data_IF_636387510185
#
_entry.id   IF_636387510185
#
_cell.length_a   1.000
_cell.length_b   1.000
_cell.length_c   1.000
_cell.angle_alpha   90.00
_cell.angle_beta   90.00
_cell.angle_gamma   90.00
#
_symmetry.space_group_name_H-M   'P 1'
#
loop_
_entity.id
_entity.type
_entity.pdbx_description
1 polymer ?
#
# COMPACT_ATOMS: atom_id res chain seq x y z
N UNK A 1 2.97 24.42 3.01
CA UNK A 1 3.81 23.06 3.94
C UNK A 1 2.89 21.87 3.47
N UNK A 2 1.72 21.61 3.55
CA UNK A 2 0.87 20.30 2.97
C UNK A 2 1.56 19.61 1.77
N UNK A 3 2.17 20.22 0.59
CA UNK A 3 2.43 19.89 -0.23
C UNK A 3 3.75 18.83 0.00
N UNK A 4 4.67 19.53 0.34
CA UNK A 4 6.01 18.87 1.12
C UNK A 4 5.87 17.57 2.18
N UNK A 5 4.70 17.68 3.11
CA UNK A 5 4.16 16.39 3.64
C UNK A 5 3.12 15.46 2.70
N UNK A 6 2.65 15.86 1.76
CA UNK A 6 2.27 14.72 0.98
C UNK A 6 3.37 14.25 -0.23
N UNK A 7 4.61 14.72 -0.81
CA UNK A 7 5.91 13.70 -1.27
C UNK A 7 6.25 12.97 -0.30
N UNK A 8 6.53 13.40 1.02
CA UNK A 8 6.76 12.61 1.79
C UNK A 8 6.51 11.16 1.49
N UNK A 9 7.14 9.97 1.89
CA UNK A 9 6.70 8.54 2.54
C UNK A 9 6.21 8.57 4.03
N UNK A 10 5.02 7.42 3.95
CA UNK A 10 4.10 6.76 4.93
C UNK A 10 5.58 6.72 6.27
N UNK A 11 6.78 6.08 6.04
CA UNK A 11 8.15 6.08 6.59
C UNK A 11 8.02 7.10 7.37
N UNK A 12 8.74 8.65 6.76
CA UNK A 12 9.18 9.54 7.08
C UNK A 12 8.22 10.19 8.02
N UNK A 13 7.28 10.60 7.52
CA UNK A 13 6.13 10.97 8.71
C UNK A 13 5.54 10.17 9.51
N UNK A 14 5.98 8.58 9.75
CA UNK A 14 5.86 8.20 11.50
C UNK A 14 7.12 8.68 11.96
N UNK A 15 8.40 9.09 11.09
CA UNK A 15 9.78 9.22 12.15
C UNK A 15 9.57 11.09 12.24
N UNK A 16 8.52 11.47 11.64
CA UNK A 16 8.44 12.91 12.19
C UNK A 16 7.58 12.71 13.59
N UNK A 17 6.31 12.39 13.48
CA UNK A 17 5.54 12.27 14.68
C UNK A 17 6.33 11.25 16.18
N UNK A 18 7.28 10.67 15.49
CA UNK A 18 8.19 9.85 16.66
C UNK A 18 9.15 10.89 17.14
N UNK A 19 9.95 11.86 16.47
CA UNK A 19 10.57 12.61 16.89
C UNK A 19 9.86 13.78 17.74
N UNK A 20 9.08 13.65 17.68
CA UNK A 20 8.00 15.20 18.39
C UNK A 20 7.02 14.51 19.07
N UNK A 21 7.43 13.13 19.88
CA UNK A 21 6.77 12.15 21.12
C UNK A 21 5.56 11.74 20.51
N UNK A 22 4.57 12.23 19.40
CA UNK A 22 3.09 11.94 19.25
C UNK A 22 2.91 10.29 18.48
N UNK A 23 2.68 9.75 18.80
CA UNK A 23 2.08 7.91 18.66
C UNK A 23 1.60 8.66 17.26
N UNK A 24 2.24 8.04 16.17
CA UNK A 24 1.95 7.79 14.70
C UNK A 24 0.72 6.88 14.68
N UNK A 25 0.77 5.44 15.22
CA UNK A 25 0.25 4.53 15.17
C UNK A 25 -0.39 4.01 13.87
N UNK A 26 -1.13 3.28 13.58
CA UNK A 26 -1.55 2.66 11.96
C UNK A 26 -2.52 3.30 11.25
N UNK A 27 -2.69 4.62 11.31
CA UNK A 27 -3.31 5.76 10.87
C UNK A 27 -2.85 5.99 8.51
N UNK A 28 -3.76 6.17 8.02
CA UNK A 28 -3.52 6.23 6.45
C UNK A 28 -2.40 7.34 6.47
N UNK A 29 -2.19 7.80 5.36
CA UNK A 29 -1.17 8.59 4.91
C UNK A 29 -1.70 9.99 5.26
N UNK A 30 -2.63 10.18 4.68
CA UNK A 30 -3.79 11.91 4.89
C UNK A 30 -3.39 11.89 6.52
N UNK A 31 -4.37 10.66 7.40
CA UNK A 31 -4.42 11.23 9.32
C UNK A 31 -3.27 11.28 9.44
N UNK A 32 -1.78 10.91 8.80
CA UNK A 32 -0.44 11.52 9.83
C UNK A 32 0.22 12.48 8.87
N UNK A 33 0.06 13.28 7.81
CA UNK A 33 0.12 14.51 7.31
C UNK A 33 -0.80 15.45 8.31
N UNK A 34 -2.57 14.95 8.22
CA UNK A 34 -3.28 15.87 9.54
C UNK A 34 -2.69 15.72 11.05
N UNK A 35 -2.14 14.60 11.12
CA UNK A 35 -1.77 14.84 12.60
C UNK A 35 -0.52 15.79 12.90
N UNK A 36 0.25 15.61 11.60
CA UNK A 36 1.49 16.91 12.10
C UNK A 36 1.65 18.16 12.00
N UNK A 37 0.22 18.25 11.12
CA UNK A 37 -0.19 19.74 10.78
C UNK A 37 -1.36 20.32 11.90
N UNK A 38 -1.78 19.47 12.66
CA UNK A 38 -2.19 19.64 13.94
C UNK A 38 -1.46 19.71 14.97
N UNK A 39 -0.51 19.19 15.28
CA UNK A 39 1.03 19.57 15.93
C UNK A 39 1.92 20.23 15.91
N UNK A 40 2.04 21.60 16.40
CA UNK A 40 3.28 21.93 16.13
C UNK A 40 4.79 21.91 16.38
N UNK A 41 5.05 21.11 17.37
CA UNK A 41 6.39 20.55 17.69
C UNK A 41 6.62 19.36 16.49
N UNK A 42 5.81 18.73 15.65
CA UNK A 42 5.94 17.66 14.43
C UNK A 42 6.12 18.34 13.04
N UNK A 43 5.81 19.72 13.12
CA UNK A 43 6.15 20.95 12.06
C UNK A 43 7.08 21.12 12.06
N UNK A 44 8.09 21.87 13.50
CA UNK A 44 9.51 22.07 13.64
C UNK A 44 10.52 20.80 13.29
N UNK A 45 9.74 19.59 13.62
CA UNK A 45 10.52 18.58 13.32
C UNK A 45 10.82 18.28 11.79
N UNK A 46 9.48 18.46 11.37
CA UNK A 46 9.52 18.30 9.43
C UNK A 46 11.06 19.65 9.38
N UNK A 47 10.74 20.43 10.03
CA UNK A 47 11.50 21.79 8.85
C UNK A 47 13.11 21.64 9.40
N UNK A 48 13.00 21.18 10.60
CA UNK A 48 14.98 20.46 10.89
C UNK A 48 15.40 19.48 9.85
N UNK A 49 14.50 18.47 10.00
CA UNK A 49 14.61 17.04 8.94
C UNK A 49 14.55 17.16 7.49
N UNK A 50 13.85 18.43 7.05
CA UNK A 50 13.21 18.55 5.16
C UNK A 50 13.27 20.17 5.61
N UNK A 51 14.71 21.31 5.26
CA UNK A 51 15.24 22.16 5.18
C UNK A 51 14.85 22.97 3.61
N UNK A 52 13.96 24.32 3.56
CA UNK A 52 13.49 24.37 2.11
C UNK A 52 15.24 24.48 1.22
N UNK A 53 15.08 23.14 0.45
CA UNK A 53 15.90 23.24 -0.59
C UNK A 53 16.26 24.60 -1.32
N UNK A 54 15.20 25.62 -1.30
CA UNK A 54 15.55 26.69 -2.22
C UNK A 54 16.08 27.88 -1.63
N UNK A 55 16.56 27.38 -0.40
CA UNK A 55 17.70 28.09 0.42
C UNK A 55 19.33 27.75 -0.09
N UNK A 56 19.91 28.62 -0.90
CA UNK A 56 21.71 28.34 -0.66
C UNK A 56 22.16 28.49 0.37
N UNK A 57 23.24 28.26 0.82
CA UNK A 57 23.62 27.95 2.14
C UNK A 57 24.34 29.29 2.95
N UNK A 58 23.82 29.80 3.67
CA UNK A 58 24.01 30.91 4.24
C UNK A 58 24.94 30.58 5.26
N UNK A 59 26.10 31.40 4.79
CA UNK A 59 27.45 31.49 5.60
C UNK A 59 26.88 31.54 7.14
N UNK A 60 27.78 31.50 8.39
CA UNK A 60 27.46 32.15 9.65
C UNK A 60 27.24 33.47 9.20
N UNK A 61 26.62 34.49 10.53
CA UNK A 61 26.45 36.04 10.49
C UNK A 61 27.52 36.83 10.61
N UNK A 62 28.85 36.71 9.74
CA UNK A 62 30.07 37.34 9.56
C UNK A 62 29.48 38.24 8.76
N UNK A 63 29.55 39.43 9.68
CA UNK A 63 29.28 41.09 9.11
C UNK A 63 29.56 41.54 8.18
N UNK A 64 29.65 41.73 6.93
CA UNK A 64 30.27 43.53 6.77
C UNK A 64 28.81 43.55 5.27
N UNK A 65 28.57 44.96 4.91
CA UNK A 65 27.69 45.42 4.19
C UNK A 65 28.59 45.82 2.78
N UNK A 66 28.08 46.39 1.63
CA UNK A 66 28.61 46.97 0.95
C UNK A 66 28.95 46.43 -0.26
N UNK A 67 28.03 46.11 -1.27
CA UNK A 67 28.06 46.07 -2.60
C UNK A 67 26.80 45.33 -3.40
N UNK A 68 25.85 46.01 -3.00
CA UNK A 68 24.51 46.19 -4.03
C UNK A 68 24.74 46.89 -5.58
N UNK A 69 23.53 46.51 -6.46
CA UNK A 69 22.38 46.33 -6.82
C UNK A 69 21.40 45.26 -7.93
N UNK A 70 20.97 45.56 -8.11
CA UNK A 70 19.47 44.44 -8.28
C UNK A 70 18.71 44.12 -9.86
N UNK A 71 18.17 42.89 -9.34
CA UNK A 71 16.79 42.85 -10.16
C UNK A 71 16.81 42.63 -11.86
N UNK A 72 15.74 42.17 -12.80
CA UNK A 72 14.49 42.19 -12.43
C UNK A 72 14.61 40.34 -12.18
N UNK A 73 13.39 39.57 -12.69
CA UNK A 73 12.40 39.51 -13.86
C UNK A 73 11.21 38.82 -13.78
N UNK A 74 10.06 39.41 -14.58
CA UNK A 74 8.49 38.14 -14.20
C UNK A 74 8.50 37.40 -15.19
N UNK A 75 7.72 35.97 -14.90
CA UNK A 75 7.24 35.18 -16.15
C UNK A 75 5.79 35.03 -15.08
N UNK A 76 4.54 35.45 -15.27
CA UNK A 76 3.29 35.16 -14.87
C UNK A 76 2.99 34.33 -15.38
N UNK A 77 1.08 34.05 -15.05
CA UNK A 77 0.38 33.85 -16.14
C UNK A 77 -0.15 32.05 -16.65
N UNK A 78 -1.52 31.25 -16.38
CA UNK A 78 -2.69 31.47 -15.56
C UNK A 78 -3.09 30.06 -16.24
N UNK A 79 -4.46 30.14 -14.60
CA UNK A 79 -5.48 29.66 -14.64
C UNK A 79 -6.82 29.37 -15.75
N UNK A 80 -7.54 28.75 -15.53
CA UNK A 80 -8.20 27.72 -14.91
C UNK A 80 -9.50 27.30 -15.63
N UNK A 81 -10.31 26.24 -14.94
CA UNK A 81 -11.86 25.77 -15.32
C UNK A 81 -12.63 25.79 -14.47
N UNK A 82 -13.51 26.75 -14.63
CA UNK A 82 -15.01 26.54 -14.10
C UNK A 82 -16.17 25.96 -15.17
N UNK A 83 -17.26 25.57 -14.45
CA UNK A 83 -17.66 25.37 -13.41
C UNK A 83 -19.60 23.91 -13.29
N UNK A 84 -19.62 23.63 -11.74
CA UNK A 84 -20.48 22.99 -11.48
C UNK A 84 -22.53 23.96 -11.66
N UNK A 85 -23.19 23.64 -11.06
CA UNK A 85 -23.66 22.18 -10.39
C UNK A 85 -24.72 21.58 -10.65
N UNK A 86 -25.42 20.87 -9.74
CA UNK A 86 -26.91 20.27 -9.13
C UNK A 86 -27.08 19.12 -8.11
N UNK A 87 -28.23 19.36 -7.81
CA UNK A 87 -28.79 18.70 -6.53
C UNK A 87 -30.22 17.66 -6.49
N UNK A 88 -30.32 17.00 -5.46
CA UNK A 88 -31.58 16.21 -5.70
C UNK A 88 -32.50 16.51 -4.99
N UNK A 89 -33.98 15.92 -4.43
CA UNK A 89 -34.24 14.47 -4.30
C UNK A 89 -35.76 14.35 -4.64
N UNK A 90 -36.04 13.21 -5.23
CA UNK A 90 -37.24 12.29 -4.73
C UNK A 90 -37.32 10.67 -5.07
N UNK A 91 -37.99 9.90 -4.29
CA UNK A 91 -38.04 8.28 -4.53
C UNK A 91 -39.36 8.31 -3.83
N UNK A 92 -40.39 7.85 -4.16
CA UNK A 92 -41.08 7.43 -3.52
C UNK A 92 -41.59 5.95 -2.87
N UNK A 93 -42.24 5.38 -2.47
CA UNK A 93 -42.85 4.12 -2.13
C UNK A 93 -42.33 2.73 -1.72
N UNK A 94 -41.93 2.21 -1.08
CA UNK A 94 -41.93 0.80 -1.02
C UNK A 94 -43.74 0.41 -1.30
N UNK A 95 -44.09 -0.76 -1.58
CA UNK A 95 -44.62 -1.47 -0.63
C UNK A 95 -44.07 -3.28 -0.27
N UNK A 96 -44.53 -3.45 0.91
CA UNK A 96 -43.80 -4.93 1.36
C UNK A 96 -45.17 -6.25 0.85
N UNK A 97 -44.91 -6.69 0.79
CA UNK A 97 -45.51 -8.10 1.42
C UNK A 97 -44.21 -9.18 2.74
N UNK A 98 -44.92 -9.80 3.50
CA UNK A 98 -44.39 -10.79 4.12
C UNK A 98 -43.59 -12.07 3.81
N UNK A 99 -42.79 -12.28 4.87
CA UNK A 99 -41.99 -13.65 4.72
C UNK A 99 -42.56 -15.02 4.62
N UNK A 100 -42.09 -16.02 4.08
CA UNK A 100 -42.50 -17.45 3.90
C UNK A 100 -43.81 -17.90 3.02
N UNK A 101 -43.54 -19.33 2.76
CA UNK A 101 -42.41 -20.76 3.72
C UNK A 101 -41.53 -21.09 2.29
N UNK A 102 -41.02 -22.18 2.79
CA UNK A 102 -39.66 -22.33 2.02
C UNK A 102 -39.96 -23.34 0.72
N UNK A 103 -38.89 -22.86 -0.15
CA UNK A 103 -38.74 -24.11 -1.50
C UNK A 103 -37.37 -24.10 -1.68
N UNK A 104 -37.33 -25.08 -2.24
CA UNK A 104 -35.33 -25.85 -2.06
C UNK A 104 -34.20 -25.03 -2.73
N UNK A 105 -33.11 -25.32 -2.29
CA UNK A 105 -32.01 -24.12 -2.16
C UNK A 105 -31.35 -24.69 -3.55
N UNK A 106 -31.45 -23.62 -4.46
CA UNK A 106 -30.69 -23.83 -6.38
C UNK A 106 -29.57 -24.89 -6.14
N UNK A 107 -29.30 -26.06 -7.08
CA UNK A 107 -28.54 -26.50 -7.36
C UNK A 107 -27.75 -25.69 -7.08
N UNK A 108 -26.06 -25.77 -6.88
CA UNK A 108 -24.65 -25.00 -6.53
C UNK A 108 -24.15 -25.37 -8.57
N UNK A 109 -24.63 -24.32 -9.20
CA UNK A 109 -24.33 -24.38 -10.28
C UNK A 109 -22.88 -23.82 -10.37
N UNK A 110 -21.75 -24.76 -10.92
CA UNK A 110 -19.90 -24.41 -10.80
C UNK A 110 -20.31 -23.33 -11.98
N UNK A 111 -20.17 -22.38 -11.68
CA UNK A 111 -20.48 -21.20 -12.73
C UNK A 111 -18.73 -21.11 -12.62
N UNK A 112 -18.40 -20.76 -14.15
CA UNK A 112 -16.78 -20.57 -14.29
C UNK A 112 -15.97 -19.75 -13.57
N UNK A 113 -14.87 -19.83 -13.60
CA UNK A 113 -14.00 -18.64 -13.05
C UNK A 113 -14.38 -17.33 -13.61
N UNK A 114 -14.32 -17.18 -15.32
CA UNK A 114 -14.97 -15.98 -15.57
C UNK A 114 -16.32 -15.41 -15.49
N UNK A 115 -17.58 -15.86 -15.26
CA UNK A 115 -18.53 -15.64 -14.71
C UNK A 115 -17.94 -15.26 -13.53
N UNK A 116 -17.36 -15.96 -12.48
CA UNK A 116 -17.61 -15.25 -10.96
C UNK A 116 -16.15 -14.19 -10.75
N UNK A 117 -15.23 -14.02 -11.95
CA UNK A 117 -14.82 -13.09 -11.65
C UNK A 117 -15.59 -11.92 -12.53
N UNK A 118 -16.08 -11.83 -13.81
CA UNK A 118 -17.26 -11.25 -14.73
C UNK A 118 -18.32 -10.27 -13.65
N UNK A 119 -18.78 -10.78 -12.63
CA UNK A 119 -19.75 -10.78 -11.72
C UNK A 119 -19.32 -10.02 -10.70
N UNK A 120 -17.95 -10.67 -10.07
CA UNK A 120 -17.05 -9.55 -9.27
C UNK A 120 -16.71 -7.86 -9.79
N UNK A 121 -16.64 -8.49 -11.40
CA UNK A 121 -16.36 -6.85 -11.79
C UNK A 121 -17.47 -6.02 -11.89
N UNK A 122 -18.70 -6.84 -12.60
CA UNK A 122 -20.01 -5.83 -12.25
C UNK A 122 -20.30 -5.39 -10.82
N UNK A 123 -20.16 -6.30 -9.32
CA UNK A 123 -20.06 -5.83 -8.25
C UNK A 123 -19.32 -4.58 -8.28
N UNK A 124 -18.02 -4.65 -8.41
CA UNK A 124 -16.97 -3.51 -7.75
C UNK A 124 -17.17 -2.43 -8.75
N UNK A 125 -17.78 -2.35 -10.20
CA UNK A 125 -17.97 -1.21 -11.12
C UNK A 125 -16.50 -1.38 -11.95
N UNK A 126 -15.57 -2.09 -11.78
CA UNK A 126 -13.48 -2.29 -12.20
C UNK A 126 -14.70 -2.86 -13.78
N UNK A 127 -13.38 -2.25 -14.83
CA UNK A 127 -14.27 -3.08 -16.06
C UNK A 127 -13.28 -4.73 -16.02
N UNK A 128 -14.19 -5.01 -16.72
CA UNK A 128 -13.20 -7.19 -16.32
C UNK A 128 -12.46 -7.25 -17.38
N UNK A 129 -10.98 -6.87 -17.27
CA UNK A 129 -9.89 -6.95 -18.01
C UNK A 129 -9.81 -8.34 -18.41
N UNK A 130 -9.86 -9.23 -19.15
CA UNK A 130 -9.78 -10.65 -19.47
C UNK A 130 -8.23 -10.63 -19.60
N UNK A 131 -7.69 -11.99 -19.18
CA UNK A 131 -6.44 -12.41 -18.34
C UNK A 131 -5.57 -12.63 -19.82
N UNK A 132 -5.22 -11.56 -20.82
CA UNK A 132 -4.45 -12.16 -21.62
C UNK A 132 -3.16 -12.31 -21.39
N UNK A 133 -2.62 -13.78 -22.14
CA UNK A 133 -2.04 -14.65 -21.51
C UNK A 133 -0.44 -13.44 -21.36
N UNK A 134 -0.11 -13.85 -20.58
CA UNK A 134 0.97 -12.44 -20.44
C UNK A 134 2.43 -13.81 -21.05
N UNK A 135 2.89 -13.13 -21.66
CA UNK A 135 4.19 -13.35 -22.80
C UNK A 135 5.36 -12.82 -21.69
N UNK A 136 6.65 -13.58 -21.48
CA UNK A 136 7.26 -13.04 -19.98
C UNK A 136 8.39 -11.71 -20.54
N UNK A 137 7.04 -10.88 -20.30
CA UNK A 137 8.26 -9.63 -19.90
C UNK A 137 9.57 -9.57 -19.23
N UNK A 138 10.29 -9.73 -20.36
CA UNK A 138 11.72 -9.42 -18.88
C UNK A 138 12.18 -8.65 -18.22
N UNK A 139 12.01 -9.21 -16.96
CA UNK A 139 12.62 -8.33 -16.15
C UNK A 139 13.39 -7.33 -16.01
N UNK A 140 13.07 -6.18 -15.85
CA UNK A 140 14.17 -4.87 -16.12
C UNK A 140 14.68 -4.86 -14.82
N UNK A 141 16.44 -4.58 -14.57
CA UNK A 141 17.71 -5.23 -13.88
C UNK A 141 17.19 -4.55 -12.59
N UNK A 142 15.99 -3.47 -12.18
CA UNK A 142 15.94 -2.71 -10.71
C UNK A 142 15.59 -4.35 -9.91
N UNK A 143 14.60 -5.23 -10.48
CA UNK A 143 13.91 -5.93 -9.43
C UNK A 143 15.07 -7.31 -9.09
N UNK A 144 16.03 -7.08 -9.52
CA UNK A 144 17.02 -8.01 -9.33
C UNK A 144 18.00 -7.82 -8.28
N UNK A 145 18.05 -6.49 -7.88
CA UNK A 145 18.37 -5.79 -6.74
C UNK A 145 17.86 -5.63 -5.44
N UNK A 146 16.61 -5.52 -6.02
CA UNK A 146 15.08 -5.51 -5.24
C UNK A 146 14.92 -6.67 -4.29
N UNK A 147 15.13 -7.69 -5.55
CA UNK A 147 15.58 -9.01 -4.82
C UNK A 147 16.91 -9.69 -4.42
N UNK A 148 17.99 -9.27 -4.27
CA UNK A 148 19.36 -9.04 -3.60
C UNK A 148 18.97 -8.74 -2.20
N UNK A 149 18.88 -7.32 -1.98
CA UNK A 149 18.67 -6.40 -0.88
C UNK A 149 17.73 -7.21 -0.22
N UNK A 150 16.73 -7.43 -0.59
CA UNK A 150 15.15 -8.66 0.40
C UNK A 150 16.11 -10.26 0.92
N UNK A 151 16.97 -10.62 -0.11
CA UNK A 151 17.89 -12.07 -0.10
C UNK A 151 18.56 -11.81 1.26
N UNK A 152 19.37 -10.59 1.14
CA UNK A 152 20.61 -10.36 2.18
C UNK A 152 19.96 -10.21 3.65
N UNK A 153 18.76 -9.04 3.64
CA UNK A 153 17.82 -9.03 4.73
C UNK A 153 17.07 -9.47 5.58
N UNK A 154 16.93 -11.24 4.97
CA UNK A 154 16.12 -12.22 5.33
C UNK A 154 17.04 -13.45 5.32
N UNK A 155 18.88 -13.07 5.24
CA UNK A 155 19.79 -13.91 5.39
C UNK A 155 19.47 -15.41 4.59
N UNK A 156 18.38 -15.22 3.25
CA UNK A 156 17.94 -16.28 2.25
C UNK A 156 19.39 -15.79 1.43
N UNK A 157 20.55 -16.81 1.00
CA UNK A 157 21.03 -16.70 0.21
C UNK A 157 20.64 -17.40 -1.46
N UNK A 158 21.15 -16.17 -2.16
CA UNK A 158 19.67 -15.92 -3.16
C UNK A 158 20.70 -16.73 -4.03
N UNK A 159 20.55 -17.90 -3.93
CA UNK A 159 21.31 -19.45 -5.11
C UNK A 159 20.99 -19.37 -6.42
N UNK A 160 21.60 -18.64 -7.30
CA UNK A 160 22.11 -18.49 -8.33
C UNK A 160 22.33 -19.84 -8.57
N UNK A 161 21.94 -20.62 -9.72
CA UNK A 161 22.35 -22.17 -9.73
C UNK A 161 21.48 -23.03 -9.09
N UNK A 162 20.62 -23.15 -8.96
CA UNK A 162 19.61 -24.64 -9.12
C UNK A 162 18.56 -24.53 -9.40
N UNK A 163 18.10 -25.46 -10.89
CA UNK A 163 17.22 -25.80 -11.08
C UNK A 163 16.20 -26.74 -10.52
N UNK A 164 14.66 -26.86 -10.83
CA UNK A 164 13.76 -28.08 -10.29
C UNK A 164 14.41 -28.75 -9.74
N UNK A 165 14.23 -28.57 -8.53
CA UNK A 165 14.48 -29.61 -7.24
C UNK A 165 13.13 -29.79 -6.25
N UNK A 166 12.65 -30.75 -5.88
CA UNK A 166 11.62 -30.93 -4.71
C UNK A 166 12.04 -30.44 -3.43
N UNK A 167 11.55 -29.51 -2.72
CA UNK A 167 11.96 -28.81 -1.68
C UNK A 167 11.88 -29.69 -0.29
N UNK A 168 12.49 -30.42 -0.28
CA UNK A 168 12.83 -30.97 1.28
C UNK A 168 12.94 -30.46 2.37
N UNK A 169 12.11 -29.72 3.38
CA UNK A 169 12.58 -29.21 4.34
C UNK A 169 13.62 -29.36 5.07
N UNK A 170 14.38 -28.39 6.01
CA UNK A 170 14.94 -29.03 6.60
C UNK A 170 14.15 -29.89 8.12
N UNK A 171 15.09 -30.65 8.68
CA UNK A 171 14.55 -31.46 9.70
C UNK A 171 14.77 -30.84 10.85
N UNK A 172 14.10 -30.18 11.07
CA UNK A 172 13.61 -29.27 12.31
C UNK A 172 12.77 -30.34 13.40
N UNK A 173 12.84 -30.92 14.49
CA UNK A 173 12.10 -31.59 15.31
C UNK A 173 11.04 -31.26 15.78
N UNK A 174 9.88 -31.35 15.31
CA UNK A 174 8.95 -30.58 15.47
C UNK A 174 8.46 -31.65 17.14
N UNK A 175 8.39 -30.65 17.94
CA UNK A 175 7.84 -31.40 19.21
C UNK A 175 6.03 -32.42 19.41
N UNK A 176 6.27 -33.35 19.43
CA UNK A 176 5.05 -33.98 19.48
C UNK A 176 3.75 -33.45 19.35
N UNK A 177 3.66 -32.31 20.40
CA UNK A 177 1.99 -31.82 20.85
C UNK A 177 1.76 -30.58 19.53
N UNK A 178 2.84 -30.42 18.68
CA UNK A 178 2.15 -29.97 17.47
C UNK A 178 2.44 -30.64 16.56
N UNK A 179 3.16 -31.67 16.26
CA UNK A 179 2.67 -32.72 15.07
C UNK A 179 1.10 -33.08 14.96
N UNK A 180 0.25 -33.27 16.33
CA UNK A 180 -1.15 -33.72 16.56
C UNK A 180 -1.70 -32.27 16.05
N UNK A 181 -1.78 -31.13 16.63
CA UNK A 181 -2.00 -30.20 15.94
C UNK A 181 -2.24 -29.87 14.63
N UNK A 182 -0.96 -30.65 14.03
CA UNK A 182 -0.60 -30.67 12.69
C UNK A 182 -1.64 -31.54 11.70
N UNK A 183 -1.50 -32.44 12.56
CA UNK A 183 -2.63 -33.92 12.48
C UNK A 183 -4.20 -33.33 12.11
N UNK A 184 -4.67 -32.81 13.35
CA UNK A 184 -6.34 -31.92 13.64
C UNK A 184 -6.25 -31.48 12.94
N UNK A 185 -5.42 -30.19 11.99
CA UNK A 185 -5.28 -29.56 10.89
C UNK A 185 -5.72 -30.13 9.41
N UNK A 186 -4.23 -30.90 9.47
CA UNK A 186 -4.56 -31.52 8.09
C UNK A 186 -6.01 -32.42 7.48
N UNK A 187 -6.58 -33.11 8.81
CA UNK A 187 -7.74 -33.72 8.99
C UNK A 187 -8.59 -32.90 8.45
N UNK A 188 -9.29 -31.84 9.75
CA UNK A 188 -10.08 -30.87 9.29
C UNK A 188 -10.21 -30.21 7.75
N UNK A 189 -9.18 -29.92 7.13
CA UNK A 189 -9.14 -29.35 5.94
C UNK A 189 -8.76 -30.42 4.42
N UNK A 190 -8.59 -31.54 4.99
CA UNK A 190 -8.63 -32.91 3.67
C UNK A 190 -6.99 -32.47 3.16
N UNK A 191 -6.06 -31.71 4.23
CA UNK A 191 -4.97 -31.87 3.49
C UNK A 191 -3.78 -33.32 3.43
N UNK A 192 -3.23 -33.78 2.54
CA UNK A 192 -2.35 -34.63 2.80
C UNK A 192 -0.88 -34.21 3.44
N UNK A 193 -0.95 -35.04 4.72
CA UNK A 193 0.27 -34.73 5.61
C UNK A 193 1.43 -35.64 4.97
N UNK A 194 2.59 -34.43 4.12
CA UNK A 194 3.35 -35.15 3.51
C UNK A 194 4.27 -35.85 3.96
N UNK A 195 4.44 -36.69 4.74
CA UNK A 195 5.24 -37.39 5.36
C UNK A 195 5.09 -38.82 4.79
N UNK A 196 5.91 -39.44 4.19
CA UNK A 196 5.53 -40.89 3.79
C UNK A 196 5.35 -41.78 4.36
N UNK A 197 4.54 -42.72 3.87
CA UNK A 197 4.69 -44.62 4.04
C UNK A 197 6.09 -44.88 3.64
#
# INVERSE_FOLDING_TARGET
>A
MDTKLRALKVQDLKEILSKASIPPGNAKKQDLINKILANPPAIDVFHTLHPPKNSKPVPPPDHDDLLAPPEEVDWTVEVSIPVEPASPPKKSEQPSPSPAPAAPAPPTLVLSEEDKRKARAARFGTTYVEPIQQQPKKATGENFDKLKARAERFGTVPSATKVRGKRTAPVENVDPEEQERRRKRAERFGLPLSGKA
#
